data_IF_613504855205
#
_entry.id   IF_613504855205
#
_cell.length_a   1.000
_cell.length_b   1.000
_cell.length_c   1.000
_cell.angle_alpha   90.00
_cell.angle_beta   90.00
_cell.angle_gamma   90.00
#
_symmetry.space_group_name_H-M   'P 1'
#
loop_
_entity.id
_entity.type
_entity.pdbx_description
1 polymer ?
#
# COMPACT_ATOMS: atom_id res chain seq x y z
N UNK A 1 12.85 -2.96 -24.83
CA UNK A 1 12.45 -3.22 -24.30
C UNK A 1 11.87 -2.17 -22.99
N UNK A 2 10.74 -1.80 -22.60
CA UNK A 2 10.52 -0.71 -21.88
C UNK A 2 10.93 -0.63 -20.45
N UNK A 3 12.08 -0.15 -19.77
CA UNK A 3 12.64 -0.25 -18.38
C UNK A 3 10.91 -0.28 -17.55
N UNK A 4 10.76 -0.63 -16.07
CA UNK A 4 9.28 -0.75 -15.40
C UNK A 4 9.43 1.23 -15.23
N UNK A 5 10.41 1.86 -14.69
CA UNK A 5 10.71 3.16 -14.69
C UNK A 5 9.49 4.41 -15.11
N UNK A 6 9.61 3.88 -16.74
CA UNK A 6 8.65 4.81 -17.26
C UNK A 6 7.09 4.36 -17.41
N UNK A 7 6.69 3.31 -16.85
CA UNK A 7 4.99 3.12 -16.46
C UNK A 7 4.48 4.02 -15.74
N UNK A 8 3.25 4.59 -15.77
CA UNK A 8 2.55 5.85 -14.62
C UNK A 8 2.23 4.66 -13.36
N UNK A 9 2.11 5.00 -12.17
CA UNK A 9 2.40 4.58 -10.76
C UNK A 9 0.50 3.84 -10.69
N UNK A 10 1.32 2.48 -10.59
CA UNK A 10 -0.11 1.66 -10.29
C UNK A 10 -0.96 1.93 -8.60
N UNK A 11 -0.15 2.46 -8.05
CA UNK A 11 -0.83 2.97 -7.20
C UNK A 11 0.44 4.25 -6.20
N UNK A 12 -0.31 4.91 -5.66
CA UNK A 12 0.61 6.38 -5.09
C UNK A 12 -0.52 7.03 -4.05
N UNK A 13 0.19 7.03 -2.53
CA UNK A 13 0.41 7.99 -2.03
C UNK A 13 0.46 9.82 -2.40
N UNK A 14 -0.09 10.11 -1.89
CA UNK A 14 0.59 11.58 -1.73
C UNK A 14 0.04 12.96 -0.97
N UNK A 15 0.94 12.78 0.44
CA UNK A 15 1.51 13.55 1.59
C UNK A 15 -0.01 12.77 2.47
N UNK A 16 0.36 11.63 2.76
CA UNK A 16 -0.65 10.69 3.30
C UNK A 16 -0.82 11.18 4.52
N UNK A 17 -1.46 11.51 5.74
CA UNK A 17 -1.30 11.85 6.71
C UNK A 17 -2.22 10.49 7.78
N UNK A 18 -1.69 9.91 8.92
CA UNK A 18 -2.33 9.20 9.87
C UNK A 18 -1.78 9.53 11.05
N UNK A 19 -3.15 10.45 12.14
CA UNK A 19 -2.95 10.72 13.87
C UNK A 19 -3.25 9.51 14.14
N UNK A 20 -2.97 9.55 15.40
CA UNK A 20 -3.35 8.88 16.62
C UNK A 20 -3.53 10.10 18.05
N UNK A 21 -4.27 10.02 18.83
CA UNK A 21 -3.96 10.83 19.99
C UNK A 21 -2.37 10.50 20.61
N UNK A 22 -1.67 11.60 20.44
CA UNK A 22 -0.35 12.01 21.32
C UNK A 22 0.82 11.20 19.98
N UNK A 23 0.32 10.74 18.72
CA UNK A 23 1.21 10.38 18.03
C UNK A 23 1.01 10.51 16.08
N UNK A 24 1.17 11.21 15.60
CA UNK A 24 1.67 11.21 14.30
C UNK A 24 1.89 9.90 13.49
N UNK A 25 1.62 9.04 12.86
CA UNK A 25 2.09 8.36 12.93
C UNK A 25 2.39 7.96 11.15
N UNK A 26 1.80 9.02 10.31
CA UNK A 26 2.10 9.07 9.02
C UNK A 26 2.16 10.63 8.80
N UNK A 27 3.23 11.62 8.80
CA UNK A 27 3.31 13.02 8.34
C UNK A 27 3.75 13.23 7.16
N UNK A 28 2.73 13.63 6.09
CA UNK A 28 2.81 13.73 4.67
C UNK A 28 3.73 12.66 3.90
N UNK A 29 3.51 11.40 4.23
CA UNK A 29 4.21 10.47 3.06
C UNK A 29 3.44 10.43 1.98
N UNK A 30 4.64 10.56 0.83
CA UNK A 30 4.58 9.90 -0.33
C UNK A 30 4.85 8.80 -0.69
N UNK A 31 4.33 7.75 -2.02
CA UNK A 31 4.57 6.54 -1.70
C UNK A 31 4.27 6.07 -2.99
N UNK A 32 4.77 5.67 -4.17
CA UNK A 32 4.21 4.54 -5.83
C UNK A 32 4.66 3.60 -5.52
N UNK A 33 4.11 3.05 -6.35
CA UNK A 33 4.09 1.49 -7.01
C UNK A 33 3.44 1.39 -8.86
N UNK A 34 4.60 0.89 -9.41
CA UNK A 34 4.13 0.95 -10.82
C UNK A 34 3.75 -0.53 -10.95
N UNK A 35 3.72 -0.82 -12.10
CA UNK A 35 3.22 -2.22 -13.07
C UNK A 35 4.18 -3.34 -12.55
N UNK A 36 4.39 -4.19 -12.27
CA UNK A 36 5.28 -5.27 -12.21
C UNK A 36 6.54 -4.62 -11.18
N UNK A 37 6.45 -3.98 -10.28
CA UNK A 37 7.52 -3.85 -9.17
C UNK A 37 6.84 -4.58 -7.88
N UNK A 38 8.02 -4.87 -7.18
CA UNK A 38 8.17 -4.79 -5.74
C UNK A 38 8.40 -4.07 -4.71
N UNK A 39 7.96 -3.49 -3.67
CA UNK A 39 8.38 -2.41 -3.07
C UNK A 39 8.57 -3.04 -1.21
N UNK A 40 10.07 -2.94 -1.05
CA UNK A 40 10.06 -3.17 1.05
C UNK A 40 9.74 -2.21 1.54
N UNK A 41 8.70 -1.93 2.57
CA UNK A 41 8.75 -1.03 3.52
C UNK A 41 9.86 -1.25 4.71
N UNK A 42 10.93 -0.46 4.93
CA UNK A 42 11.63 -0.70 5.86
C UNK A 42 11.53 0.30 6.71
N UNK A 43 12.69 0.47 7.56
CA UNK A 43 12.13 1.50 9.27
C UNK A 43 12.46 0.67 10.44
N UNK A 44 12.39 1.46 11.44
CA UNK A 44 12.40 1.09 12.77
C UNK A 44 10.52 0.74 13.33
N UNK A 45 10.31 0.13 14.29
CA UNK A 45 9.11 -0.03 14.81
C UNK A 45 8.52 1.48 15.08
N UNK A 46 7.40 1.54 14.85
CA UNK A 46 6.87 2.93 14.74
C UNK A 46 7.21 3.47 13.72
N UNK A 47 7.89 3.60 13.42
CA UNK A 47 8.23 4.61 11.38
C UNK A 47 6.81 4.50 10.58
N UNK A 48 5.46 3.72 10.90
CA UNK A 48 4.27 4.12 9.76
C UNK A 48 4.03 3.65 9.08
N UNK A 49 4.96 2.31 8.60
CA UNK A 49 5.22 1.21 7.75
C UNK A 49 4.02 0.34 7.52
N UNK A 50 3.18 0.09 9.03
CA UNK A 50 2.23 -1.20 9.03
C UNK A 50 0.37 0.09 9.22
N UNK A 51 1.18 1.50 9.67
CA UNK A 51 0.07 2.14 9.15
C UNK A 51 -0.16 2.52 7.66
N UNK A 52 0.72 2.76 7.67
CA UNK A 52 0.59 3.18 5.63
C UNK A 52 -0.16 2.09 4.96
N UNK A 53 0.68 0.75 5.36
CA UNK A 53 -0.07 -0.37 4.54
C UNK A 53 -2.18 -0.19 5.00
N UNK A 54 -2.12 0.01 6.68
CA UNK A 54 -3.51 -0.04 6.75
C UNK A 54 -4.71 1.16 6.51
N UNK A 55 -3.58 2.11 5.81
CA UNK A 55 -4.01 3.28 4.98
C UNK A 55 -5.14 2.54 3.78
N UNK A 56 -3.51 2.22 2.94
CA UNK A 56 -3.92 1.48 1.64
C UNK A 56 -4.96 0.44 1.31
N UNK A 57 -4.88 0.25 2.24
CA UNK A 57 -5.86 -1.52 2.85
C UNK A 57 -7.14 -0.82 3.11
N UNK A 58 -7.49 0.38 3.18
CA UNK A 58 -8.49 1.02 4.22
C UNK A 58 -9.43 0.54 5.48
N UNK A 59 -8.26 -0.47 6.18
CA UNK A 59 -8.41 -1.17 7.59
C UNK A 59 -8.27 0.56 8.61
N UNK A 60 -7.45 1.32 7.79
CA UNK A 60 -7.49 2.88 8.76
C UNK A 60 -7.77 3.53 7.78
N UNK A 61 -8.73 4.89 8.21
CA UNK A 61 -8.57 6.23 7.34
C UNK A 61 -7.70 6.90 7.53
N UNK A 62 -7.12 7.55 6.72
CA UNK A 62 -6.46 8.55 6.33
C UNK A 62 -7.18 9.53 7.15
N UNK A 63 -5.79 10.65 7.43
CA UNK A 63 -6.33 12.43 8.19
C UNK A 63 -5.96 13.09 7.23
N UNK A 64 -4.92 12.91 6.01
CA UNK A 64 -4.60 14.01 5.27
C UNK A 64 -4.15 13.31 3.82
N UNK A 65 -3.98 14.10 2.93
CA UNK A 65 -3.68 13.70 1.56
C UNK A 65 -4.14 12.67 0.84
N UNK A 66 -4.09 12.18 0.01
CA UNK A 66 -4.69 11.30 -1.24
C UNK A 66 -4.13 10.05 -1.83
N UNK A 67 -5.16 9.27 -1.93
CA UNK A 67 -5.13 7.65 -2.55
C UNK A 67 -5.40 7.51 -4.04
N UNK A 68 -4.26 7.10 -4.93
CA UNK A 68 -4.67 6.94 -6.37
C UNK A 68 -4.79 5.76 -6.63
N UNK A 69 -5.29 4.86 -7.48
CA UNK A 69 -5.36 3.74 -8.11
C UNK A 69 -5.45 3.59 -9.53
N UNK A 70 -4.08 3.49 -10.23
CA UNK A 70 -4.61 3.62 -11.95
C UNK A 70 -4.66 4.81 -12.31
N UNK A 71 -4.51 6.07 -11.18
CA UNK A 71 -4.77 7.70 -11.70
C UNK A 71 -5.89 8.11 -11.54
N UNK A 72 -7.26 7.04 -10.81
CA UNK A 72 -7.98 7.57 -10.40
C UNK A 72 -8.35 7.98 -8.62
N UNK A 73 -8.79 8.79 -7.92
CA UNK A 73 -8.64 8.35 -6.52
C UNK A 73 -9.28 7.78 -5.97
N UNK A 74 -9.10 7.07 -5.02
CA UNK A 74 -10.00 6.45 -3.92
C UNK A 74 -9.57 6.56 -2.56
N UNK A 75 -11.08 6.11 -1.68
CA UNK A 75 -10.70 6.45 -0.16
C UNK A 75 -11.61 5.06 0.12
N UNK A 76 -11.01 3.60 0.14
CA UNK A 76 -11.66 2.97 0.74
C UNK A 76 -11.57 3.16 2.22
N UNK A 77 -12.56 2.53 2.54
CA UNK A 77 -13.41 2.59 3.88
C UNK A 77 -13.93 1.40 4.81
N UNK A 78 -13.12 0.08 3.93
CA UNK A 78 -12.98 -0.82 4.65
C UNK A 78 -12.07 -1.88 3.70
N UNK A 79 -11.36 -3.11 4.03
CA UNK A 79 -10.88 -4.44 3.62
C UNK A 79 -11.47 -4.38 2.23
N UNK A 80 -12.49 -5.24 2.42
CA UNK A 80 -13.53 -5.37 1.31
C UNK A 80 -13.34 -4.22 -0.10
N UNK A 81 -13.53 -2.83 0.64
CA UNK A 81 -13.46 -2.45 -1.09
C UNK A 81 -12.29 -2.07 -1.88
N UNK A 82 -10.88 -2.07 -0.89
CA UNK A 82 -9.77 -2.30 -1.77
C UNK A 82 -9.40 -3.42 -2.10
N UNK A 83 -9.66 -4.39 -1.76
CA UNK A 83 -10.35 -5.85 -2.70
C UNK A 83 -10.86 -5.64 -4.02
N UNK A 84 -11.95 -5.12 -3.90
CA UNK A 84 -12.93 -4.70 -5.38
C UNK A 84 -12.03 -4.22 -6.13
N UNK A 85 -11.26 -3.05 -5.53
CA UNK A 85 -9.97 -2.27 -6.59
C UNK A 85 -8.84 -3.16 -6.73
N UNK A 86 -8.66 -4.47 -6.33
CA UNK A 86 -7.59 -5.04 -7.06
C UNK A 86 -6.80 -4.96 -5.77
N UNK A 87 -7.02 -4.70 -4.46
CA UNK A 87 -5.90 -4.16 -3.44
C UNK A 87 -5.63 -5.54 -2.26
N UNK A 88 -5.05 -6.21 -2.47
CA UNK A 88 -5.52 -7.47 -1.57
C UNK A 88 -3.98 -7.31 -0.67
N UNK A 89 -4.29 -7.55 0.87
CA UNK A 89 -3.20 -7.72 1.84
C UNK A 89 -2.80 -8.82 2.14
N UNK A 90 -1.70 -9.24 2.62
CA UNK A 90 -1.35 -10.53 2.88
C UNK A 90 -1.65 -10.41 4.20
N UNK A 91 -1.47 -11.29 5.75
CA UNK A 91 -1.20 -10.88 7.02
C UNK A 91 -0.42 -12.45 6.79
N UNK A 92 0.24 -12.70 7.70
CA UNK A 92 0.89 -14.22 7.82
C UNK A 92 0.83 -14.03 9.20
N UNK A 93 0.17 -15.00 9.26
CA UNK A 93 -0.25 -16.54 10.38
C UNK A 93 1.27 -16.20 11.40
N UNK A 94 1.67 -15.89 12.62
CA UNK A 94 2.75 -16.43 13.13
C UNK A 94 3.44 -18.11 12.97
N UNK A 95 4.89 -18.97 13.00
CA UNK A 95 5.60 -18.04 14.27
C UNK A 95 7.07 -17.90 13.02
N UNK A 96 8.06 -17.06 13.86
CA UNK A 96 9.16 -17.04 13.97
C UNK A 96 10.23 -17.42 12.73
N UNK A 97 10.85 -16.47 12.39
CA UNK A 97 12.22 -16.31 12.04
C UNK A 97 12.45 -15.15 10.94
N UNK A 98 12.67 -14.15 11.53
CA UNK A 98 13.79 -13.43 10.72
C UNK A 98 13.54 -12.36 9.28
N UNK A 99 12.49 -11.00 9.48
CA UNK A 99 12.19 -10.63 7.99
C UNK A 99 11.80 -9.30 7.75
N UNK A 100 11.17 -9.23 6.56
CA UNK A 100 11.00 -7.72 5.60
C UNK A 100 9.94 -7.33 4.93
N UNK A 101 9.11 -6.38 5.20
CA UNK A 101 7.87 -6.17 4.26
C UNK A 101 7.96 -5.88 2.72
N UNK A 102 7.11 -6.52 2.53
CA UNK A 102 6.72 -6.54 0.55
C UNK A 102 5.46 -6.05 -0.10
N UNK A 103 5.17 -5.44 -0.99
CA UNK A 103 4.23 -4.86 -1.97
C UNK A 103 4.59 -5.77 -3.47
N UNK A 104 3.98 -6.24 -3.78
CA UNK A 104 4.06 -7.04 -5.52
C UNK A 104 2.39 -6.31 -6.41
N UNK A 105 2.93 -6.50 -7.46
CA UNK A 105 1.59 -6.43 -8.57
C UNK A 105 2.11 -7.28 -9.67
N UNK A 106 0.75 -8.22 -9.55
CA UNK A 106 0.30 -9.47 -10.43
C UNK A 106 -0.30 -8.71 -11.66
N UNK A 107 0.15 -9.24 -13.00
CA UNK A 107 -0.41 -9.27 -14.02
C UNK A 107 -1.09 -10.25 -14.16
N UNK A 108 -2.04 -10.86 -14.18
CA UNK A 108 -2.39 -12.76 -14.66
C UNK A 108 -3.07 -12.21 -16.34
N UNK A 109 -3.24 -12.77 -17.19
CA UNK A 109 -3.71 -12.59 -18.33
C UNK A 109 -4.89 -12.10 -18.38
N UNK A 110 -5.01 -11.00 -19.77
CA UNK A 110 -5.74 -9.69 -19.80
C UNK A 110 -7.34 -10.27 -19.69
N UNK A 111 -7.89 -9.85 -18.38
CA UNK A 111 -9.47 -9.23 -18.11
C UNK A 111 -9.48 -9.32 -17.00
N UNK A 112 -8.76 -9.14 -15.82
CA UNK A 112 -8.49 -8.48 -14.51
C UNK A 112 -7.84 -7.45 -14.42
N UNK A 113 -8.17 -6.52 -13.39
CA UNK A 113 -7.61 -5.26 -12.82
C UNK A 113 -6.19 -5.60 -12.49
N UNK A 114 -5.13 -4.74 -12.52
CA UNK A 114 -4.04 -5.00 -12.07
C UNK A 114 -4.60 -5.36 -10.95
N UNK A 115 -3.72 -6.28 -10.05
CA UNK A 115 -3.89 -6.88 -8.08
C UNK A 115 -2.41 -6.04 -7.47
N UNK A 116 -2.42 -5.02 -6.76
CA UNK A 116 -1.68 -4.96 -5.80
C UNK A 116 -2.06 -6.03 -4.54
N UNK A 117 -0.44 -6.67 -4.13
CA UNK A 117 -0.45 -7.08 -2.97
C UNK A 117 0.46 -6.83 -2.04
N UNK A 118 -0.73 -6.54 -0.57
CA UNK A 118 0.66 -5.51 0.20
C UNK A 118 0.64 -6.19 2.02
N UNK A 119 2.06 -6.24 1.98
CA UNK A 119 2.26 -6.98 3.26
C UNK A 119 3.05 -6.71 4.28
N UNK A 120 2.67 -6.06 5.87
CA UNK A 120 2.80 -5.76 6.78
C UNK A 120 3.29 -6.57 7.90
N UNK A 121 4.51 -6.76 8.43
CA UNK A 121 4.65 -7.17 9.58
C UNK A 121 5.29 -6.37 10.80
N UNK A 122 5.33 -7.24 11.79
CA UNK A 122 5.29 -5.72 12.88
C UNK A 122 6.49 -6.08 14.35
#
# INVERSE_FOLDING_TARGET
>A
MAHATDAPALLQARGVDKIFPGVRALDGVDFALRPGEIHALLGENGAGKSTLIKVITGVLRRDGGDLFLNGREIDPHAPAESERLGIAAVHQEAPARSTSAWLRTSSSGASRPASVLCGAER
#
